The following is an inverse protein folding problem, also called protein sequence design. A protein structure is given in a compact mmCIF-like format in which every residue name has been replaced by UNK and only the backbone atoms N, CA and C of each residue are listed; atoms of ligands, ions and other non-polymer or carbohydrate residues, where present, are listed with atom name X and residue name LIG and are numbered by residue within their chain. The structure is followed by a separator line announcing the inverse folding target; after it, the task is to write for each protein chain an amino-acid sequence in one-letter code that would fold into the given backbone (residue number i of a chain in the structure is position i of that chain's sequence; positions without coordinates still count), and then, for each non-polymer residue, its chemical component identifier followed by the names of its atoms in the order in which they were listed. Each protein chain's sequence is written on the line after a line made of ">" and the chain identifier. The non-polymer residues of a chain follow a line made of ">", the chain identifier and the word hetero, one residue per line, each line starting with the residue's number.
data_IF_506981818688
#
_entry.id   IF_506981818688
#
_cell.length_a   1.000
_cell.length_b   1.000
_cell.length_c   1.000
_cell.angle_alpha   90.00
_cell.angle_beta   90.00
_cell.angle_gamma   90.00
#
_symmetry.space_group_name_H-M   'P 1'
#
loop_
_entity.id
_entity.type
_entity.pdbx_description
1 polymer ?
#
# COMPACT_ATOMS: atom_id res chain seq x y z
N UNK A 1 -5.41 22.89 3.63
CA UNK A 1 -4.91 22.37 1.82
C UNK A 1 -3.58 21.63 2.56
N UNK A 2 -4.15 20.38 3.05
CA UNK A 2 -2.80 19.11 3.71
C UNK A 2 -2.16 18.53 2.14
N UNK A 3 -1.33 18.85 2.43
CA UNK A 3 -0.02 18.42 1.15
C UNK A 3 0.58 17.46 1.93
N UNK A 4 -0.01 16.01 1.70
CA UNK A 4 1.09 14.77 2.55
C UNK A 4 0.92 13.37 1.58
N UNK A 5 0.33 13.93 0.30
CA UNK A 5 0.14 13.40 -0.39
C UNK A 5 1.26 13.35 -1.70
N UNK A 6 2.03 14.26 -1.64
CA UNK A 6 3.56 14.47 -2.52
C UNK A 6 4.73 14.17 -2.06
N UNK A 7 5.05 13.14 -2.01
CA UNK A 7 6.42 12.52 -1.64
C UNK A 7 7.40 12.45 -2.85
N UNK A 8 6.90 12.38 -4.25
CA UNK A 8 7.38 12.40 -5.01
C UNK A 8 6.59 12.75 -6.33
N UNK A 9 5.87 13.97 -6.37
CA UNK A 9 5.01 13.48 -7.41
C UNK A 9 4.19 13.01 -8.02
N UNK A 10 3.81 12.05 -7.49
CA UNK A 10 2.88 10.64 -7.51
C UNK A 10 1.59 11.36 -6.52
N UNK A 11 0.72 11.00 -7.25
CA UNK A 11 -0.78 11.45 -6.40
C UNK A 11 -0.99 9.66 -6.05
N UNK A 12 -0.84 9.52 -4.48
CA UNK A 12 -1.07 8.78 -3.63
C UNK A 12 -2.34 8.17 -3.74
N UNK A 13 -3.15 9.15 -3.35
CA UNK A 13 -4.83 9.16 -3.36
C UNK A 13 -4.93 8.48 -4.41
N UNK A 14 -5.08 9.39 -5.67
CA UNK A 14 -5.64 8.37 -6.95
C UNK A 14 -5.03 7.28 -7.10
N UNK A 15 -3.97 7.19 -6.80
CA UNK A 15 -3.22 5.68 -6.63
C UNK A 15 -3.99 4.40 -5.86
N UNK A 16 -4.18 4.74 -4.97
CA UNK A 16 -5.25 4.53 -3.65
C UNK A 16 -6.58 3.71 -4.13
N UNK A 17 -6.82 4.73 -4.77
CA UNK A 17 -8.45 4.81 -5.40
C UNK A 17 -9.10 4.21 -6.60
N UNK A 18 -7.45 3.59 -7.18
CA UNK A 18 -7.04 3.01 -8.22
C UNK A 18 -7.46 1.56 -8.21
N UNK A 19 -8.14 0.57 -9.09
CA UNK A 19 -8.84 -0.53 -8.98
C UNK A 19 -7.55 -1.42 -8.81
N UNK A 20 -6.28 -1.18 -8.86
CA UNK A 20 -4.93 -1.44 -9.09
C UNK A 20 -4.45 -1.54 -7.62
N UNK A 21 -4.83 -0.42 -6.70
CA UNK A 21 -4.58 -0.88 -5.08
C UNK A 21 -5.19 -2.21 -4.66
N UNK A 22 -5.98 -2.32 -5.08
CA UNK A 22 -7.02 -3.12 -4.21
C UNK A 22 -8.01 -2.28 -3.33
N UNK A 23 -9.19 -3.14 -2.81
CA UNK A 23 -10.31 -2.67 -2.04
C UNK A 23 -10.22 -2.88 -0.56
N UNK A 24 -9.33 -3.69 -0.06
CA UNK A 24 -9.40 -4.42 1.45
C UNK A 24 -8.03 -4.34 1.87
N UNK A 25 -7.83 -4.02 2.95
CA UNK A 25 -6.69 -3.58 4.34
C UNK A 25 -6.13 -2.49 4.13
N UNK A 26 -4.75 -2.36 4.29
CA UNK A 26 -4.48 -1.07 4.82
C UNK A 26 -3.44 -0.85 3.40
N UNK A 27 -3.50 0.54 3.23
CA UNK A 27 -2.81 1.17 2.46
C UNK A 27 -0.94 1.31 2.66
N UNK A 28 -0.34 0.48 1.50
CA UNK A 28 1.10 0.51 1.71
C UNK A 28 1.60 1.04 0.33
N UNK A 29 2.80 1.50 0.79
CA UNK A 29 3.86 1.94 -0.90
C UNK A 29 4.53 0.49 -1.06
N UNK A 30 4.74 -0.33 -1.96
CA UNK A 30 5.19 -1.45 -2.37
C UNK A 30 5.59 -1.15 -3.73
N UNK A 31 6.86 -2.09 -3.85
CA UNK A 31 7.88 -2.35 -4.50
C UNK A 31 7.63 -3.98 -5.25
N UNK A 32 7.42 -3.50 -6.65
CA UNK A 32 7.42 -4.73 -7.40
C UNK A 32 8.31 -5.12 -7.35
N UNK A 33 8.67 -6.74 -7.29
CA UNK A 33 9.90 -7.30 -6.77
C UNK A 33 10.62 -7.54 -8.77
N UNK A 34 9.29 -7.90 -9.55
CA UNK A 34 9.50 -8.27 -10.92
C UNK A 34 10.16 -7.05 -12.06
N UNK A 35 9.17 -5.82 -11.80
CA UNK A 35 9.59 -4.67 -12.59
C UNK A 35 10.30 -3.40 -12.02
N UNK A 36 10.37 -3.29 -10.46
CA UNK A 36 11.03 -2.31 -9.57
C UNK A 36 9.64 -0.92 -9.53
N UNK A 37 8.82 -1.71 -10.01
CA UNK A 37 7.83 -0.11 -9.80
C UNK A 37 7.07 0.12 -8.84
N UNK A 38 6.88 1.21 -7.98
CA UNK A 38 6.60 1.56 -6.80
C UNK A 38 5.11 1.94 -6.80
N UNK A 39 4.25 0.66 -5.71
CA UNK A 39 2.63 1.68 -6.25
C UNK A 39 2.00 1.22 -4.92
N UNK A 40 0.79 2.43 -4.81
CA UNK A 40 -0.60 1.93 -3.44
C UNK A 40 -0.54 0.91 -3.94
N UNK A 41 -0.39 -0.01 -2.57
CA UNK A 41 -1.46 -1.24 -2.13
C UNK A 41 -2.31 -1.59 -1.26
N UNK A 42 -3.71 -1.86 -1.35
CA UNK A 42 -3.90 -2.10 -0.24
C UNK A 42 -3.93 -3.57 0.04
N UNK A 43 -3.61 -4.27 1.45
CA UNK A 43 -3.10 -5.60 1.63
C UNK A 43 -4.01 -5.63 2.97
N UNK A 44 -4.32 -6.73 3.45
CA UNK A 44 -4.75 -7.16 4.60
C UNK A 44 -3.56 -7.68 5.79
N UNK A 45 -3.88 -7.42 6.68
CA UNK A 45 -3.07 -7.68 7.68
C UNK A 45 -2.48 -9.22 7.93
N UNK A 46 -3.37 -9.87 7.51
CA UNK A 46 -3.42 -11.47 7.00
C UNK A 46 -2.21 -11.69 6.28
N UNK A 47 -2.24 -10.86 4.77
CA UNK A 47 -1.45 -11.21 3.71
C UNK A 47 0.02 -10.96 3.91
N UNK A 48 -0.07 -9.91 4.60
CA UNK A 48 0.92 -9.36 5.69
C UNK A 48 1.92 -10.47 6.75
N UNK A 49 1.14 -11.33 6.63
CA UNK A 49 1.63 -12.04 7.84
C UNK A 49 1.96 -11.41 9.52
N UNK A 50 0.76 -10.03 9.34
CA UNK A 50 0.43 -9.63 10.69
C UNK A 50 -0.74 -10.09 11.42
N UNK A 51 -0.76 -10.07 12.72
CA UNK A 51 -1.47 -10.33 13.94
C UNK A 51 -3.15 -9.16 13.19
N UNK A 52 -3.96 -10.23 13.67
CA UNK A 52 -5.50 -9.25 13.09
C UNK A 52 -5.43 -7.79 14.07
N UNK A 53 -4.67 -7.87 15.41
CA UNK A 53 -5.15 -6.95 16.18
C UNK A 53 -3.91 -5.96 16.44
N UNK A 54 -3.18 -5.76 15.38
CA UNK A 54 -2.05 -4.83 15.46
C UNK A 54 -2.33 -3.36 14.89
N UNK A 55 -2.16 -2.42 15.56
CA UNK A 55 -2.39 -1.18 15.35
C UNK A 55 -1.81 -0.99 13.97
N UNK A 56 -2.35 -0.52 12.71
CA UNK A 56 -1.75 0.17 11.69
C UNK A 56 -1.10 1.15 11.44
N UNK A 57 -1.33 2.36 12.55
CA UNK A 57 -0.13 3.21 12.53
C UNK A 57 0.68 2.78 13.26
N UNK A 58 0.89 2.09 14.40
CA UNK A 58 2.56 1.57 14.36
C UNK A 58 3.12 0.58 13.79
N UNK A 59 2.61 0.41 12.42
CA UNK A 59 3.16 -0.60 11.63
C UNK A 59 3.89 -0.19 10.41
N UNK A 60 5.37 -0.73 10.60
CA UNK A 60 6.82 0.02 9.73
C UNK A 60 6.75 -0.73 8.66
N UNK A 61 7.25 -0.46 6.98
CA UNK A 61 6.97 -1.40 6.36
C UNK A 61 8.27 -2.66 6.21
N UNK A 62 9.13 -2.13 7.30
CA UNK A 62 10.40 -3.51 7.89
C UNK A 62 9.72 -4.37 8.53
N UNK A 63 8.43 -4.43 9.08
CA UNK A 63 7.84 -5.67 9.90
C UNK A 63 6.72 -6.53 9.17
N UNK A 64 6.54 -5.66 7.79
CA UNK A 64 5.11 -6.15 6.74
C UNK A 64 5.90 -7.44 6.11
N UNK A 65 5.51 -8.15 5.85
CA UNK A 65 6.10 -9.29 4.76
C UNK A 65 5.85 -8.85 3.46
N UNK A 66 6.15 -9.68 2.28
CA UNK A 66 6.35 -9.48 0.85
C UNK A 66 5.24 -10.42 0.38
N UNK A 67 4.02 -9.58 -0.59
CA UNK A 67 2.42 -10.08 -0.56
C UNK A 67 2.72 -10.33 -1.85
N UNK A 68 1.58 -11.36 -2.53
CA UNK A 68 1.23 -11.19 -4.25
C UNK A 68 0.32 -10.78 -4.47
N UNK A 69 0.50 -9.68 -5.42
CA UNK A 69 -0.28 -9.04 -6.05
C UNK A 69 -0.49 -8.78 -7.46
N UNK A 70 -1.01 -8.25 -8.39
CA UNK A 70 -1.40 -7.90 -9.94
C UNK A 70 -0.23 -6.74 -10.17
N UNK A 71 0.37 -7.21 -10.74
CA UNK A 71 1.49 -5.97 -11.59
C UNK A 71 0.76 -5.93 -13.15
N UNK A 72 0.27 -4.77 -12.94
CA UNK A 72 0.23 -4.43 -14.47
C UNK A 72 1.36 -4.48 -15.70
N UNK A 73 2.43 -3.93 -15.43
CA UNK A 73 3.33 -3.49 -16.70
C UNK A 73 4.07 -5.60 -16.68
N UNK A 74 3.94 -6.01 -15.10
CA UNK A 74 4.38 -7.64 -15.02
C UNK A 74 3.51 -8.49 -15.85
N UNK A 75 2.27 -8.24 -16.35
CA UNK A 75 0.84 -8.90 -16.79
C UNK A 75 0.37 -10.21 -16.16
N UNK A 76 1.10 -9.83 -14.80
CA UNK A 76 0.52 -11.00 -13.98
C UNK A 76 0.56 -10.71 -12.54
N UNK A 77 0.52 -11.48 -11.34
CA UNK A 77 0.55 -11.66 -10.49
C UNK A 77 2.14 -11.98 -10.01
N UNK A 78 2.70 -10.80 -9.06
CA UNK A 78 4.04 -10.91 -8.84
C UNK A 78 3.91 -10.55 -7.28
N UNK A 79 5.43 -10.63 -6.74
CA UNK A 79 5.66 -10.30 -5.22
C UNK A 79 6.01 -8.78 -5.17
N UNK A 80 5.58 -8.09 -4.17
CA UNK A 80 5.50 -7.13 -3.84
C UNK A 80 5.97 -6.87 -2.03
N UNK A 81 6.87 -6.04 -2.30
CA UNK A 81 7.90 -5.74 -0.69
C UNK A 81 7.21 -4.41 -0.35
N UNK A 82 6.53 -4.61 0.71
CA UNK A 82 6.56 -2.92 1.17
C UNK A 82 7.66 -2.38 1.35
N UNK A 83 7.30 -0.54 1.39
CA UNK A 83 8.21 0.11 1.50
C UNK A 83 8.25 1.29 2.65
N UNK A 84 6.93 1.46 2.43
CA UNK A 84 6.14 2.35 3.56
C UNK A 84 5.07 2.01 4.16
N UNK A 85 4.05 2.33 5.20
CA UNK A 85 2.98 2.08 5.63
C UNK A 85 2.42 3.39 5.00
N UNK A 86 0.79 3.60 4.53
CA UNK A 86 0.58 4.92 4.23
C UNK A 86 -0.55 5.11 5.03
N UNK A 87 -0.54 5.18 6.58
CA UNK A 87 -1.53 4.77 7.89
C UNK A 87 -2.05 6.50 7.57
N UNK A 88 -1.45 7.67 7.07
CA UNK A 88 -2.46 8.68 7.06
C UNK A 88 -3.05 8.79 6.13
N UNK A 89 -3.12 8.14 4.89
CA UNK A 89 -4.22 8.10 4.12
C UNK A 89 -5.48 7.41 4.50
N UNK A 90 -5.48 6.76 5.55
CA UNK A 90 -7.01 5.91 6.08
C UNK A 90 -7.65 7.29 6.81
N UNK A 91 -7.12 8.09 7.58
CA UNK A 91 -7.83 8.93 8.03
C UNK A 91 -8.23 10.00 7.39
N UNK A 92 -7.51 10.35 5.74
CA UNK A 92 -8.20 10.80 5.03
C UNK A 92 -9.94 10.31 4.38
N UNK A 93 -10.05 8.92 4.18
CA UNK A 93 -11.34 8.15 3.69
C UNK A 93 -12.33 8.58 5.10
N UNK A 94 -12.25 9.09 6.05
CA UNK A 94 -12.47 9.08 7.48
C UNK A 94 -13.22 10.72 7.70
N UNK A 95 -13.03 11.73 6.83
CA UNK A 95 -13.64 13.17 6.44
C UNK A 95 -14.92 13.50 6.71
N UNK A 96 -15.75 13.35 7.58
CA UNK A 96 -17.00 14.17 7.77
C UNK A 96 -18.32 13.83 7.05
#
# INVERSE_FOLDING_TARGET
>A
MSVDGDRDGRDLEAELESAGAGTVGIPVDAICVGCGRIRVKRSSLEELDQKLHVDPDTLEASDLTSFKHVCHPCKGATWWNPVSVLTGLLESEGGE
#
